data_IF_813918742169
#
_entry.id   IF_813918742169
#
_cell.length_a   1.000
_cell.length_b   1.000
_cell.length_c   1.000
_cell.angle_alpha   90.00
_cell.angle_beta   90.00
_cell.angle_gamma   90.00
#
_symmetry.space_group_name_H-M   'P 1'
#
loop_
_entity.id
_entity.type
_entity.pdbx_description
1 polymer ?
#
# COMPACT_ATOMS: atom_id res chain seq x y z
N UNK A 1 -11.63 16.65 -11.50
CA UNK A 1 -10.95 17.79 -11.35
C UNK A 1 -9.66 17.62 -12.92
N UNK A 2 -9.18 18.83 -13.22
CA UNK A 2 -8.00 18.74 -14.19
C UNK A 2 -7.00 18.70 -13.82
N UNK A 3 -6.00 17.58 -14.34
CA UNK A 3 -4.39 17.50 -14.15
C UNK A 3 -3.62 18.44 -14.18
N UNK A 4 -2.94 19.17 -13.47
CA UNK A 4 -2.07 20.19 -13.21
C UNK A 4 -0.65 19.80 -14.31
N UNK A 5 -0.49 21.00 -14.82
CA UNK A 5 1.03 21.26 -15.40
C UNK A 5 2.02 20.24 -15.06
N UNK A 6 2.33 20.39 -13.43
CA UNK A 6 2.98 19.81 -12.80
C UNK A 6 2.76 17.83 -13.20
N UNK A 7 1.88 17.91 -12.72
CA UNK A 7 1.44 16.38 -12.74
C UNK A 7 1.41 16.13 -14.39
N UNK A 8 1.23 16.39 -15.72
CA UNK A 8 1.57 16.10 -16.22
C UNK A 8 2.65 16.14 -16.68
N UNK A 9 4.06 16.33 -16.15
CA UNK A 9 5.10 16.60 -16.60
C UNK A 9 5.61 14.82 -15.97
N UNK A 10 5.41 15.23 -14.62
CA UNK A 10 5.39 14.08 -13.77
C UNK A 10 4.96 12.71 -14.23
N UNK A 11 3.74 12.83 -14.33
CA UNK A 11 2.82 11.53 -15.15
C UNK A 11 3.09 11.21 -16.78
N UNK A 12 3.25 12.24 -17.25
CA UNK A 12 3.62 11.92 -18.74
C UNK A 12 3.56 10.41 -19.62
N UNK A 13 4.80 9.60 -18.58
CA UNK A 13 5.38 8.28 -19.77
C UNK A 13 4.17 7.23 -19.38
N UNK A 14 2.78 7.61 -18.38
CA UNK A 14 1.45 6.72 -18.00
C UNK A 14 0.26 7.66 -19.08
N UNK A 15 0.39 8.55 -19.59
CA UNK A 15 -0.67 9.51 -19.95
C UNK A 15 -0.76 8.89 -21.52
N UNK A 16 0.17 9.19 -22.16
CA UNK A 16 0.68 8.56 -23.57
C UNK A 16 0.11 7.04 -23.72
N UNK A 17 0.27 6.63 -22.94
CA UNK A 17 -0.61 4.59 -23.05
C UNK A 17 -1.95 5.03 -23.46
N UNK A 18 -1.97 3.89 -24.20
CA UNK A 18 -3.59 3.89 -25.13
C UNK A 18 -4.92 3.75 -24.55
N UNK A 19 -4.31 2.91 -23.37
CA UNK A 19 -5.75 2.49 -22.41
C UNK A 19 -5.77 3.36 -21.23
N UNK A 20 -5.07 4.07 -20.78
CA UNK A 20 -4.33 4.73 -19.67
C UNK A 20 -4.67 6.59 -19.72
N UNK A 21 -5.48 7.08 -20.18
CA UNK A 21 -5.65 8.59 -20.29
C UNK A 21 -5.86 9.43 -19.18
N UNK A 22 -6.13 10.49 -19.06
CA UNK A 22 -6.41 11.28 -17.99
C UNK A 22 -7.30 10.56 -17.12
N UNK A 23 -8.90 10.52 -17.94
CA UNK A 23 -9.84 10.23 -16.87
C UNK A 23 -9.72 9.10 -16.33
N UNK A 24 -8.69 7.96 -16.98
CA UNK A 24 -7.76 6.82 -15.94
C UNK A 24 -7.27 7.23 -14.34
N UNK A 25 -6.63 8.45 -14.97
CA UNK A 25 -5.72 8.95 -13.94
C UNK A 25 -6.28 9.31 -12.95
N UNK A 26 -7.39 10.08 -13.39
CA UNK A 26 -8.24 11.16 -12.33
C UNK A 26 -8.55 9.96 -11.19
N UNK A 27 -8.97 9.06 -12.00
CA UNK A 27 -10.11 7.84 -11.28
C UNK A 27 -8.99 7.35 -10.20
N UNK A 28 -7.60 6.94 -10.55
CA UNK A 28 -6.47 6.35 -9.94
C UNK A 28 -6.35 7.60 -8.45
N UNK A 29 -6.22 8.43 -8.79
CA UNK A 29 -6.03 9.41 -7.76
C UNK A 29 -7.05 9.22 -6.37
N UNK A 30 -8.29 9.04 -6.98
CA UNK A 30 -9.51 8.82 -6.01
C UNK A 30 -9.67 7.73 -5.49
N UNK A 31 -8.38 6.88 -5.91
CA UNK A 31 -8.64 5.38 -4.99
C UNK A 31 -7.95 5.59 -3.50
N UNK A 32 -8.63 5.02 -2.61
CA UNK A 32 -7.71 4.81 -0.94
C UNK A 32 -7.57 3.66 -1.44
N UNK A 33 -6.15 3.42 -1.04
CA UNK A 33 -5.38 1.65 -0.90
C UNK A 33 -5.06 1.54 0.51
N UNK A 34 -5.13 0.55 0.99
CA UNK A 34 -4.64 0.27 2.27
C UNK A 34 -3.29 -0.63 2.58
N UNK A 35 -2.27 -0.29 2.99
CA UNK A 35 -1.39 -1.86 2.85
C UNK A 35 -0.97 -2.30 3.99
N UNK A 36 -0.99 -3.62 4.61
CA UNK A 36 -0.58 -4.55 5.57
C UNK A 36 0.52 -5.41 5.60
N UNK A 37 1.31 -4.51 6.32
CA UNK A 37 3.11 -4.90 6.54
C UNK A 37 3.75 -4.57 5.40
N UNK A 38 5.08 -3.56 6.24
CA UNK A 38 5.55 -3.30 5.33
C UNK A 38 7.36 -3.67 5.71
N UNK A 39 7.16 -5.07 5.17
CA UNK A 39 8.31 -6.04 5.47
C UNK A 39 8.67 -5.83 3.96
N UNK A 40 9.74 -6.59 3.27
CA UNK A 40 9.93 -6.91 2.14
C UNK A 40 9.36 -6.09 0.74
N UNK A 41 8.16 -6.63 0.88
CA UNK A 41 7.11 -6.58 0.02
C UNK A 41 6.50 -5.08 -0.32
N UNK A 42 5.66 -5.12 1.07
CA UNK A 42 5.21 -3.52 0.99
C UNK A 42 5.91 -2.58 1.26
N UNK A 43 7.24 -2.72 1.45
CA UNK A 43 8.06 -1.36 1.00
C UNK A 43 8.35 -1.12 -0.30
N UNK A 44 8.42 -1.56 -1.04
CA UNK A 44 8.84 -1.24 -2.56
C UNK A 44 6.87 -1.25 -3.36
N UNK A 45 6.69 -1.83 -3.16
CA UNK A 45 4.94 -1.89 -3.62
C UNK A 45 4.31 -0.44 -2.58
N UNK A 46 4.25 0.15 -1.48
CA UNK A 46 4.17 1.70 -1.41
C UNK A 46 4.64 2.68 -1.95
N UNK A 47 6.20 2.19 -2.28
CA UNK A 47 7.15 3.64 -3.23
C UNK A 47 6.49 3.34 -5.09
N UNK A 48 6.12 2.40 -5.33
CA UNK A 48 5.64 2.78 -6.28
C UNK A 48 3.97 2.59 -6.78
N UNK A 49 3.60 2.69 -5.87
CA UNK A 49 1.84 3.38 -5.67
C UNK A 49 1.98 4.69 -5.28
N UNK A 50 2.47 5.19 -4.51
CA UNK A 50 2.92 6.35 -4.39
C UNK A 50 3.58 7.26 -5.54
N UNK A 51 4.54 6.61 -6.43
CA UNK A 51 4.96 7.36 -7.83
C UNK A 51 3.97 7.03 -8.96
N UNK A 52 3.18 5.96 -8.78
CA UNK A 52 2.53 6.51 -10.08
C UNK A 52 1.10 7.19 -10.01
N UNK A 53 1.08 7.86 -8.93
CA UNK A 53 -0.07 8.72 -8.58
C UNK A 53 -1.16 7.80 -7.77
N UNK A 54 -0.96 7.44 -6.67
CA UNK A 54 -1.27 6.91 -6.14
C UNK A 54 -1.79 8.43 -4.70
N UNK A 55 -3.06 8.94 -4.23
CA UNK A 55 -2.82 9.73 -3.35
C UNK A 55 -3.30 9.66 -2.41
N UNK A 56 -3.98 8.62 -2.05
CA UNK A 56 -4.68 8.24 -0.50
C UNK A 56 -4.03 6.66 -0.38
N UNK A 57 -3.19 6.87 0.61
CA UNK A 57 -2.37 5.55 1.22
C UNK A 57 -2.66 5.33 2.61
N UNK A 58 -3.26 4.10 3.39
CA UNK A 58 -3.31 3.82 4.67
C UNK A 58 -2.03 2.84 4.81
N UNK A 59 -1.46 2.90 5.45
CA UNK A 59 -0.04 2.06 5.83
C UNK A 59 0.11 1.35 7.45
N UNK A 60 0.11 0.26 7.55
CA UNK A 60 0.10 -0.49 8.92
C UNK A 60 1.40 -1.83 9.33
N UNK A 61 2.14 -1.43 10.27
CA UNK A 61 2.91 -2.20 10.58
C UNK A 61 2.96 -1.52 12.28
N UNK A 62 3.15 -2.72 13.14
CA UNK A 62 3.59 -2.61 14.03
C UNK A 62 5.08 -2.98 14.53
N UNK A 63 6.11 -3.12 13.73
CA UNK A 63 6.94 -3.37 13.95
C UNK A 63 7.73 -1.94 14.03
N UNK A 64 9.36 -2.52 14.92
CA UNK A 64 10.14 -1.47 14.44
C UNK A 64 11.55 -1.83 13.41
N UNK A 65 12.34 -1.07 13.11
CA UNK A 65 13.16 -1.40 12.09
C UNK A 65 14.22 -1.59 13.10
N UNK A 66 14.81 -3.38 12.04
CA UNK A 66 16.31 -3.41 12.82
C UNK A 66 17.21 -3.54 11.52
N UNK A 67 18.51 -3.92 11.87
CA UNK A 67 19.10 -4.25 10.93
C UNK A 67 19.13 -5.09 10.18
N UNK A 68 18.69 -6.39 10.63
CA UNK A 68 18.14 -7.13 9.35
C UNK A 68 16.95 -6.98 8.58
N UNK A 69 16.48 -6.23 8.85
CA UNK A 69 15.64 -5.31 7.29
C UNK A 69 16.02 -5.22 6.46
N UNK A 70 17.06 -4.27 6.66
CA UNK A 70 18.05 -3.44 5.24
C UNK A 70 18.37 -4.54 3.92
N UNK A 71 18.56 -5.27 3.83
CA UNK A 71 19.50 -6.05 2.86
C UNK A 71 17.77 -5.97 1.66
N UNK A 72 16.39 -5.79 2.38
CA UNK A 72 15.11 -6.09 1.67
C UNK A 72 14.15 -5.45 1.88
N UNK A 73 14.13 -3.98 2.85
CA UNK A 73 13.12 -3.27 2.97
C UNK A 73 13.18 -2.21 2.57
N UNK A 74 13.40 -1.67 1.21
CA UNK A 74 13.90 -0.38 0.59
C UNK A 74 13.79 1.07 1.06
N UNK A 75 12.74 1.06 1.86
CA UNK A 75 12.44 2.57 2.65
C UNK A 75 12.77 2.99 4.14
N UNK A 76 14.00 1.74 4.37
CA UNK A 76 14.88 2.19 5.16
C UNK A 76 16.17 2.31 4.82
N UNK A 77 17.02 3.16 5.85
CA UNK A 77 18.34 3.41 6.03
C UNK A 77 18.58 2.99 7.30
N UNK A 78 20.50 2.58 7.54
CA UNK A 78 21.28 2.36 9.01
C UNK A 78 20.27 3.28 9.85
N UNK A 79 20.41 4.51 9.61
CA UNK A 79 19.69 5.82 10.36
C UNK A 79 18.00 5.71 10.99
N UNK A 80 17.74 4.43 10.05
CA UNK A 80 16.46 4.63 11.19
C UNK A 80 16.12 3.61 12.27
N UNK A 81 17.35 2.85 12.24
CA UNK A 81 16.81 1.33 13.43
C UNK A 81 16.46 2.10 14.46
N UNK A 82 15.54 1.33 14.67
CA UNK A 82 14.81 1.44 16.22
C UNK A 82 13.94 1.89 16.25
N UNK A 83 12.84 2.75 15.17
CA UNK A 83 12.42 3.83 14.59
C UNK A 83 10.88 2.66 14.34
N UNK A 84 9.60 2.92 14.29
CA UNK A 84 8.70 2.55 13.69
C UNK A 84 8.32 2.31 12.24
N UNK A 85 8.09 1.43 11.87
CA UNK A 85 8.32 1.13 10.21
C UNK A 85 7.28 2.27 9.42
N UNK A 86 5.98 2.04 10.38
CA UNK A 86 5.16 2.99 9.54
C UNK A 86 5.14 4.32 9.34
N UNK A 87 5.87 5.03 10.82
CA UNK A 87 5.90 6.40 10.64
C UNK A 87 7.38 6.65 9.74
N UNK A 88 8.07 6.19 9.42
CA UNK A 88 9.28 6.27 8.70
C UNK A 88 8.69 6.41 7.03
N UNK A 89 8.35 5.25 6.65
CA UNK A 89 7.53 5.08 5.55
C UNK A 89 6.97 6.09 4.81
N UNK A 90 5.93 6.72 6.24
CA UNK A 90 5.11 7.57 5.86
C UNK A 90 6.06 8.66 5.50
N UNK A 91 7.08 9.60 6.10
CA UNK A 91 7.99 10.27 5.78
C UNK A 91 8.62 9.93 4.95
N UNK A 92 9.14 9.00 4.25
CA UNK A 92 9.76 8.86 3.05
C UNK A 92 8.77 8.64 1.64
N UNK A 93 7.99 8.45 1.94
CA UNK A 93 6.50 8.47 0.86
C UNK A 93 6.56 9.78 0.49
N UNK A 94 6.01 10.79 1.41
CA UNK A 94 5.82 11.97 1.50
C UNK A 94 7.19 12.92 0.89
N UNK A 95 8.15 12.40 1.13
CA UNK A 95 9.32 12.87 -0.35
C UNK A 95 9.26 12.52 -1.48
N UNK A 96 8.73 11.46 -1.76
CA UNK A 96 8.24 11.35 -2.96
C UNK A 96 7.09 12.00 -3.76
N UNK A 97 6.25 11.93 -3.22
CA UNK A 97 4.96 12.77 -3.61
C UNK A 97 4.32 13.55 -2.43
N UNK A 98 5.09 14.74 -2.05
CA UNK A 98 4.47 15.71 -0.95
C UNK A 98 2.91 16.04 -0.98
N UNK A 99 2.65 16.14 -2.31
CA UNK A 99 0.49 15.70 -2.31
C UNK A 99 -0.10 15.10 -2.05
N UNK A 100 0.55 13.31 -1.35
CA UNK A 100 -0.17 12.50 -1.03
C UNK A 100 -0.77 12.19 0.49
N UNK A 101 -2.28 12.01 0.54
CA UNK A 101 -2.29 11.73 2.02
C UNK A 101 -1.97 10.19 2.78
N UNK A 102 -1.36 10.18 3.28
CA UNK A 102 -0.95 9.24 3.66
C UNK A 102 -1.04 8.70 5.08
N UNK A 103 -1.71 7.75 6.24
CA UNK A 103 -1.99 7.75 7.22
C UNK A 103 -1.09 6.56 7.47
N UNK A 104 -0.71 6.97 8.53
CA UNK A 104 0.15 5.63 9.34
C UNK A 104 -0.29 5.21 10.74
N UNK A 105 0.02 3.91 10.82
CA UNK A 105 -0.92 2.87 12.25
C UNK A 105 0.81 1.97 12.62
N UNK A 106 1.02 2.62 13.68
CA UNK A 106 2.04 1.73 14.54
C UNK A 106 1.61 0.47 15.14
N UNK A 107 0.69 -0.28 14.80
CA UNK A 107 0.40 -1.65 14.86
C UNK A 107 -0.28 -2.53 14.13
N UNK A 108 -0.66 -3.28 14.45
CA UNK A 108 -0.70 -4.81 13.76
C UNK A 108 -2.40 -4.31 13.51
N UNK A 109 -3.05 -5.22 12.54
CA UNK A 109 -4.18 -5.39 12.37
C UNK A 109 -5.03 -6.45 13.31
N UNK A 110 -6.06 -5.92 13.69
CA UNK A 110 -6.61 -6.65 14.32
C UNK A 110 -8.39 -6.40 14.73
N UNK A 111 -9.10 -7.21 15.51
CA UNK A 111 -10.44 -7.44 14.88
C UNK A 111 -11.27 -6.01 15.92
N UNK A 112 -10.38 -5.07 16.51
CA UNK A 112 -10.90 -3.29 17.18
C UNK A 112 -10.07 -2.98 15.89
N UNK A 113 -9.20 -2.94 15.30
CA UNK A 113 -9.10 -1.48 14.05
C UNK A 113 -9.00 -2.17 13.05
N UNK A 114 -10.16 -3.05 12.17
CA UNK A 114 -10.78 -3.08 10.89
C UNK A 114 -11.37 -2.23 10.72
N UNK A 115 -12.10 -1.11 11.39
CA UNK A 115 -12.90 -0.15 10.77
C UNK A 115 -11.85 0.34 10.55
N UNK A 116 -10.53 1.05 10.12
CA UNK A 116 -9.81 1.51 9.66
C UNK A 116 -9.55 1.65 8.50
N UNK A 117 -10.08 0.04 8.03
CA UNK A 117 -9.92 -0.41 6.51
C UNK A 117 -11.33 -0.15 5.59
N UNK A 118 -12.11 0.87 6.59
CA UNK A 118 -13.50 0.84 5.03
C UNK A 118 -14.06 1.35 4.24
N UNK A 119 -12.91 2.64 3.98
CA UNK A 119 -12.92 3.34 2.94
C UNK A 119 -11.81 3.05 1.92
N UNK A 120 -11.48 1.66 1.93
CA UNK A 120 -9.96 1.18 1.15
C UNK A 120 -11.03 0.67 0.03
N UNK A 121 -10.40 1.45 -1.50
CA UNK A 121 -10.97 1.23 -2.83
C UNK A 121 -10.31 -0.74 -3.13
N UNK A 122 -9.15 -1.12 -2.39
CA UNK A 122 -8.56 -2.20 -2.11
C UNK A 122 -7.99 -2.19 -1.08
N UNK A 123 -7.42 -3.71 -0.50
CA UNK A 123 -6.74 -3.90 0.30
C UNK A 123 -5.56 -4.89 -0.38
N UNK A 124 -4.46 -4.79 0.37
CA UNK A 124 -3.16 -5.41 0.03
C UNK A 124 -2.32 -5.97 1.26
N UNK A 125 -2.55 -7.17 1.37
CA UNK A 125 -1.84 -7.92 2.67
C UNK A 125 -0.23 -8.29 1.89
N UNK A 126 0.19 -7.87 2.72
CA UNK A 126 1.85 -7.99 2.02
C UNK A 126 2.53 -8.62 3.78
N UNK A 127 1.37 -8.80 4.68
CA UNK A 127 1.96 -9.34 5.91
C UNK A 127 3.06 -10.58 5.71
N UNK A 128 3.39 -11.28 6.83
CA UNK A 128 3.91 -12.57 6.75
C UNK A 128 2.74 -13.47 8.19
N UNK A 129 1.97 -12.99 8.09
CA UNK A 129 0.88 -13.45 9.45
C UNK A 129 -0.12 -14.15 8.22
N UNK A 130 -0.43 -15.68 8.95
CA UNK A 130 -1.65 -16.32 8.26
C UNK A 130 -2.81 -15.83 8.57
N UNK A 131 -2.45 -15.65 10.66
CA UNK A 131 -4.13 -14.88 11.48
C UNK A 131 -4.64 -13.60 10.73
N UNK A 132 -3.55 -12.67 10.47
CA UNK A 132 -3.84 -11.46 9.79
C UNK A 132 -4.82 -11.68 8.52
N UNK A 133 -3.82 -12.48 7.79
CA UNK A 133 -4.43 -13.10 6.01
C UNK A 133 -5.75 -13.20 6.35
N UNK A 134 -6.43 -14.34 7.35
CA UNK A 134 -7.70 -14.66 7.55
C UNK A 134 -8.69 -13.78 8.03
N UNK A 135 -7.98 -13.44 8.79
CA UNK A 135 -8.90 -12.27 9.52
C UNK A 135 -9.06 -10.65 8.49
N UNK A 136 -8.63 -10.56 7.81
CA UNK A 136 -8.46 -9.21 6.44
C UNK A 136 -9.91 -9.92 5.28
N UNK A 137 -9.07 -11.30 4.91
CA UNK A 137 -10.34 -11.83 4.00
C UNK A 137 -11.18 -12.31 4.99
N UNK A 138 -12.21 -12.58 6.08
CA UNK A 138 -13.12 -12.72 6.70
C UNK A 138 -13.88 -11.00 6.27
N UNK A 139 -12.87 -10.19 6.39
CA UNK A 139 -13.40 -8.60 6.31
C UNK A 139 -14.26 -8.39 5.53
N UNK A 140 -13.18 -8.62 4.35
CA UNK A 140 -12.94 -7.57 2.76
C UNK A 140 -14.37 -8.71 2.15
N UNK A 141 -14.95 -10.17 2.58
CA UNK A 141 -15.54 -11.18 2.04
C UNK A 141 -17.36 -10.19 2.56
N UNK A 142 -17.11 -9.66 3.90
CA UNK A 142 -18.22 -9.53 4.33
C UNK A 142 -18.42 -8.13 4.11
N UNK A 143 -17.44 -7.12 3.19
CA UNK A 143 -17.48 -5.86 3.36
C UNK A 143 -17.75 -5.70 1.60
N UNK A 144 -17.75 -6.94 1.17
CA UNK A 144 -17.66 -6.93 -0.42
C UNK A 144 -16.55 -5.74 -1.29
N UNK A 145 -15.14 -6.36 -0.57
CA UNK A 145 -14.30 -5.19 -1.06
C UNK A 145 -12.97 -6.43 -1.53
N UNK A 146 -12.41 -5.88 -2.27
CA UNK A 146 -11.24 -6.73 -3.18
C UNK A 146 -10.11 -6.92 -2.13
N UNK A 147 -9.37 -7.99 -2.11
CA UNK A 147 -8.22 -8.28 -1.85
C UNK A 147 -7.42 -8.81 -2.16
N UNK A 148 -5.96 -8.67 -2.10
CA UNK A 148 -4.89 -8.55 -2.48
C UNK A 148 -4.14 -9.27 -1.63
N UNK A 149 -3.65 -10.48 -1.55
CA UNK A 149 -2.81 -11.12 -0.97
C UNK A 149 -1.49 -11.35 -1.71
N UNK A 150 -0.55 -11.29 -1.09
CA UNK A 150 1.03 -11.55 -1.72
C UNK A 150 1.77 -11.88 -0.54
N UNK A 151 2.45 -13.09 -0.40
CA UNK A 151 3.23 -13.66 0.38
C UNK A 151 4.57 -14.37 -0.47
N UNK A 152 5.63 -14.11 -0.21
CA UNK A 152 7.12 -15.43 -0.55
C UNK A 152 7.80 -16.27 0.99
N UNK A 153 7.78 -16.91 0.41
CA UNK A 153 8.35 -18.39 0.45
C UNK A 153 9.53 -19.24 0.01
N UNK A 154 11.02 -18.83 0.69
CA UNK A 154 12.01 -19.33 -0.26
C UNK A 154 11.87 -18.61 -1.36
N UNK A 155 11.83 -19.36 -2.89
CA UNK A 155 12.21 -18.43 -4.23
C UNK A 155 10.43 -18.42 -4.74
N UNK A 156 9.41 -19.26 -3.68
CA UNK A 156 8.09 -18.74 -4.36
C UNK A 156 7.21 -17.38 -4.11
N UNK A 157 6.51 -17.12 -5.24
CA UNK A 157 6.17 -15.89 -4.64
C UNK A 157 4.18 -16.37 -4.93
N UNK A 158 3.15 -16.21 -3.88
CA UNK A 158 1.85 -16.65 -4.25
C UNK A 158 1.59 -14.70 -4.08
N UNK A 159 0.50 -15.00 -5.36
CA UNK A 159 -0.23 -13.58 -5.42
C UNK A 159 -1.28 -13.92 -5.11
N UNK A 160 -2.45 -13.75 -4.73
CA UNK A 160 -3.45 -14.46 -5.18
C UNK A 160 -4.86 -12.77 -4.98
N UNK A 161 -5.47 -12.78 -5.65
CA UNK A 161 -6.75 -11.74 -5.76
C UNK A 161 -8.12 -12.66 -5.54
N UNK A 162 -8.95 -11.65 -4.35
CA UNK A 162 -10.07 -12.35 -3.86
C UNK A 162 -10.74 -11.10 -4.37
N UNK A 163 -11.82 -11.25 -5.15
CA UNK A 163 -12.54 -10.26 -5.71
C UNK A 163 -14.34 -11.12 -4.99
N UNK A 164 -15.04 -10.47 -5.05
CA UNK A 164 -16.62 -11.25 -4.96
C UNK A 164 -17.51 -10.62 -6.16
N UNK A 165 -16.96 -11.71 -7.33
CA UNK A 165 -17.80 -11.66 -8.56
C UNK A 165 -19.03 -12.00 -8.32
N UNK A 166 -20.12 -11.21 -8.21
CA UNK A 166 -21.45 -11.63 -8.30
C UNK A 166 -21.94 -11.84 -9.73
N UNK A 167 -21.91 -12.73 -9.90
CA UNK A 167 -22.37 -13.74 -11.29
C UNK A 167 -24.07 -13.53 -10.96
#
# INVERSE_FOLDING_TARGET
MNITEEELEIFSRQLILKDFKEEKFNELQKKEISIIGLGGIGCPLAQYLISSGIKKLNIFDGDTIQKTNLNRQTLYSIHDIGKKKSTIAKKKLLGTNPNAVINSYNHKIAKDNLHLLKNSSIIIDASDNWETMRLINKYTTKKNLPLLSISVVGFDIQMILFENTTH
#
